data_IF_778691806770
#
_entry.id   IF_778691806770
#
_cell.length_a   1.000
_cell.length_b   1.000
_cell.length_c   1.000
_cell.angle_alpha   90.00
_cell.angle_beta   90.00
_cell.angle_gamma   90.00
#
_symmetry.space_group_name_H-M   'P 1'
#
loop_
_entity.id
_entity.type
_entity.pdbx_description
1 polymer ?
#
# COMPACT_ATOMS: atom_id res chain seq x y z
N UNK A 1 -37.79 -25.37 -34.28
CA UNK A 1 -37.50 -25.60 -32.95
C UNK A 1 -36.17 -25.04 -33.07
N UNK A 2 -36.04 -24.03 -32.00
CA UNK A 2 -34.68 -23.85 -31.71
C UNK A 2 -34.16 -24.05 -30.40
N UNK A 3 -33.30 -24.92 -29.89
CA UNK A 3 -33.30 -25.95 -28.33
C UNK A 3 -33.00 -24.24 -27.51
N UNK A 4 -33.34 -24.05 -26.99
CA UNK A 4 -32.70 -22.87 -25.90
C UNK A 4 -31.48 -23.95 -24.86
N UNK A 5 -30.22 -23.76 -24.81
CA UNK A 5 -29.38 -24.06 -23.70
C UNK A 5 -29.47 -23.62 -22.46
N UNK A 6 -30.54 -24.54 -21.75
CA UNK A 6 -31.12 -24.22 -20.56
C UNK A 6 -30.06 -24.81 -19.21
N UNK A 7 -29.02 -25.37 -20.18
CA UNK A 7 -27.92 -26.14 -18.95
C UNK A 7 -26.64 -25.79 -18.82
N UNK A 8 -26.33 -24.30 -19.19
CA UNK A 8 -25.23 -23.77 -18.52
C UNK A 8 -25.47 -23.67 -17.26
N UNK A 9 -24.46 -24.47 -16.51
CA UNK A 9 -24.31 -23.92 -15.05
C UNK A 9 -24.15 -22.50 -14.97
N UNK A 10 -24.68 -22.08 -14.24
CA UNK A 10 -24.52 -20.81 -13.50
C UNK A 10 -22.48 -21.13 -13.14
N UNK A 11 -21.97 -20.00 -13.94
CA UNK A 11 -20.52 -19.64 -13.76
C UNK A 11 -20.78 -19.04 -12.64
N UNK A 12 -20.27 -19.99 -11.65
CA UNK A 12 -19.91 -19.48 -9.90
C UNK A 12 -19.14 -18.58 -9.95
N UNK A 13 -19.73 -17.24 -9.64
CA UNK A 13 -19.08 -15.95 -10.09
C UNK A 13 -18.96 -15.18 -10.78
N UNK A 14 -20.28 -14.70 -11.46
CA UNK A 14 -20.52 -13.78 -12.91
C UNK A 14 -19.14 -13.05 -13.18
N UNK A 15 -18.81 -12.19 -13.69
CA UNK A 15 -18.12 -10.74 -13.86
C UNK A 15 -18.29 -9.82 -13.15
N UNK A 16 -19.82 -9.76 -12.99
CA UNK A 16 -20.63 -8.63 -12.30
C UNK A 16 -20.15 -8.82 -10.77
N UNK A 17 -19.94 -9.68 -10.24
CA UNK A 17 -20.39 -10.10 -8.90
C UNK A 17 -18.43 -10.07 -8.18
N UNK A 18 -17.24 -9.94 -9.33
CA UNK A 18 -16.11 -9.94 -8.89
C UNK A 18 -15.59 -8.41 -9.54
N UNK A 19 -16.27 -7.30 -9.77
CA UNK A 19 -16.27 -5.96 -10.14
C UNK A 19 -16.81 -5.20 -8.50
N UNK A 20 -18.08 -5.77 -8.50
CA UNK A 20 -18.68 -5.00 -7.00
C UNK A 20 -17.60 -5.48 -5.68
N UNK A 21 -16.98 -6.78 -5.67
CA UNK A 21 -16.05 -7.19 -4.85
C UNK A 21 -14.44 -6.14 -5.07
N UNK A 22 -13.94 -6.21 -6.14
CA UNK A 22 -13.10 -5.50 -6.50
C UNK A 22 -13.20 -3.88 -5.84
N UNK A 23 -14.37 -3.16 -6.00
CA UNK A 23 -14.69 -1.64 -5.69
C UNK A 23 -15.00 -1.59 -4.38
N UNK A 24 -15.57 -2.29 -3.58
CA UNK A 24 -15.87 -2.53 -2.37
C UNK A 24 -14.29 -2.93 -1.65
N UNK A 25 -13.84 -3.84 -1.72
CA UNK A 25 -12.74 -4.28 -0.94
C UNK A 25 -11.61 -4.06 -1.34
N UNK A 26 -11.52 -3.60 -2.57
CA UNK A 26 -10.26 -2.92 -3.32
C UNK A 26 -9.16 -1.63 -2.67
N UNK A 27 -9.79 -1.36 -1.61
CA UNK A 27 -9.27 -0.01 -0.85
C UNK A 27 -8.93 -0.69 0.13
N UNK A 28 -9.30 -1.38 1.28
CA UNK A 28 -8.65 -2.40 2.41
C UNK A 28 -7.97 -3.20 1.95
N UNK A 29 -7.88 -4.13 0.69
CA UNK A 29 -6.74 -4.85 -0.12
C UNK A 29 -5.63 -4.01 -0.07
N UNK A 30 -5.70 -2.77 -0.64
CA UNK A 30 -3.99 -2.03 -0.76
C UNK A 30 -3.77 -1.95 0.39
N UNK A 31 -4.33 -2.32 1.64
CA UNK A 31 -3.52 -1.96 2.71
C UNK A 31 -2.32 -2.93 2.87
N UNK A 32 -2.71 -4.31 2.17
CA UNK A 32 -1.92 -5.32 2.44
C UNK A 32 -0.16 -5.09 2.74
N UNK A 33 -0.02 -4.84 1.14
CA UNK A 33 1.30 -4.71 1.26
C UNK A 33 2.10 -3.51 2.23
N UNK A 34 1.65 -2.34 2.64
CA UNK A 34 1.93 -1.18 4.09
C UNK A 34 1.80 -2.07 5.46
N UNK A 35 0.63 -2.43 5.43
CA UNK A 35 0.42 -3.74 6.69
C UNK A 35 1.73 -4.61 6.95
N UNK A 36 1.80 -5.51 5.75
CA UNK A 36 3.04 -6.57 5.69
C UNK A 36 4.23 -5.89 6.28
N UNK A 37 4.61 -4.69 5.62
CA UNK A 37 6.10 -3.87 6.03
C UNK A 37 5.48 -3.14 6.95
N UNK A 38 4.68 -2.41 7.42
CA UNK A 38 4.81 -2.25 8.97
C UNK A 38 4.52 -3.23 10.24
N UNK A 39 4.30 -4.11 10.40
CA UNK A 39 4.51 -5.67 11.09
C UNK A 39 6.07 -6.02 10.80
N UNK A 40 6.45 -6.09 9.90
CA UNK A 40 8.25 -6.58 9.68
C UNK A 40 8.90 -5.42 9.91
N UNK A 41 8.72 -3.63 9.90
CA UNK A 41 8.96 -2.87 10.74
C UNK A 41 9.27 -3.13 12.47
N UNK A 42 7.83 -3.62 13.03
CA UNK A 42 8.01 -3.86 14.81
C UNK A 42 8.69 -4.87 14.70
N UNK A 43 8.58 -5.87 14.26
CA UNK A 43 9.28 -7.43 14.55
C UNK A 43 10.95 -6.58 14.43
N UNK A 44 11.02 -6.05 13.17
CA UNK A 44 12.56 -5.90 13.41
C UNK A 44 13.09 -4.72 14.37
N UNK A 45 12.71 -3.44 14.77
CA UNK A 45 12.96 -2.77 15.98
C UNK A 45 12.35 -3.64 17.22
N UNK A 46 11.78 -4.19 17.31
CA UNK A 46 12.14 -5.42 18.46
C UNK A 46 13.49 -5.95 19.01
N UNK A 47 14.15 -6.64 17.62
CA UNK A 47 15.55 -7.54 18.04
C UNK A 47 16.93 -6.52 18.75
N UNK A 48 16.37 -5.50 18.42
CA UNK A 48 17.45 -4.59 19.19
C UNK A 48 19.14 -4.44 18.39
N UNK A 49 19.19 -5.25 17.47
CA UNK A 49 20.31 -4.69 16.59
C UNK A 49 20.65 -3.74 16.00
N UNK A 50 21.67 -3.07 15.47
CA UNK A 50 21.80 -2.02 13.95
C UNK A 50 21.35 -2.34 13.58
N UNK A 51 21.57 -3.27 12.66
CA UNK A 51 20.97 -3.66 11.18
C UNK A 51 19.33 -3.52 11.43
N UNK A 52 18.93 -4.71 12.15
CA UNK A 52 17.34 -4.46 12.53
C UNK A 52 16.60 -2.92 12.89
N UNK A 53 17.31 -2.53 13.30
CA UNK A 53 17.23 -0.93 13.58
C UNK A 53 16.70 -0.22 12.36
N UNK A 54 17.48 0.10 11.47
CA UNK A 54 17.61 0.31 10.16
C UNK A 54 17.21 0.15 9.10
N UNK A 55 16.49 -1.54 8.84
CA UNK A 55 15.96 -2.23 8.28
C UNK A 55 14.12 -1.96 8.74
N UNK A 56 14.32 -2.09 10.07
CA UNK A 56 12.80 -1.66 10.87
C UNK A 56 12.36 -0.37 10.33
N UNK A 57 12.96 0.74 10.39
CA UNK A 57 13.22 2.07 10.50
C UNK A 57 12.48 2.36 8.94
N UNK A 58 13.36 1.95 8.55
CA UNK A 58 13.42 1.96 6.36
C UNK A 58 12.00 1.43 6.20
N UNK A 59 11.92 -0.32 6.78
CA UNK A 59 10.17 -0.34 6.26
C UNK A 59 8.77 0.45 7.15
N UNK A 60 9.12 0.85 8.43
CA UNK A 60 8.18 2.16 8.51
C UNK A 60 8.05 3.27 7.71
N UNK A 61 9.09 3.86 6.91
CA UNK A 61 8.98 4.69 5.99
C UNK A 61 7.95 4.42 4.65
N UNK A 62 8.52 3.56 4.19
CA UNK A 62 7.85 2.71 3.21
C UNK A 62 6.70 2.20 3.35
N UNK A 63 6.18 1.74 4.92
CA UNK A 63 4.74 1.34 4.99
C UNK A 63 3.59 2.62 5.51
N UNK A 64 4.65 3.59 5.96
CA UNK A 64 4.03 4.78 6.60
C UNK A 64 4.33 6.37 5.76
N UNK A 65 4.85 6.40 4.85
CA UNK A 65 5.15 7.59 4.18
C UNK A 65 4.86 9.08 4.69
N UNK A 66 3.76 8.73 5.25
CA UNK A 66 3.21 10.47 6.10
C UNK A 66 4.47 10.48 7.10
N UNK A 67 4.97 9.61 7.78
CA UNK A 67 6.23 9.47 8.90
C UNK A 67 6.82 10.91 8.74
N UNK A 68 7.61 10.97 6.99
CA UNK A 68 8.61 11.63 6.29
C UNK A 68 8.20 12.91 6.73
N UNK A 69 6.88 13.22 6.45
CA UNK A 69 6.18 14.48 6.29
C UNK A 69 5.87 15.35 7.65
N UNK A 70 5.46 14.00 8.68
CA UNK A 70 5.12 14.48 10.47
C UNK A 70 6.86 14.59 10.83
N UNK A 71 8.08 14.60 9.92
CA UNK A 71 9.76 14.89 10.22
C UNK A 71 9.90 13.67 11.21
N UNK A 72 9.65 12.59 11.24
CA UNK A 72 10.23 11.17 11.84
C UNK A 72 11.68 11.21 11.26
N UNK A 73 12.55 10.54 12.08
CA UNK A 73 12.40 10.63 13.70
C UNK A 73 12.14 12.01 14.60
N UNK A 74 13.21 12.90 14.28
CA UNK A 74 13.02 14.10 14.81
C UNK A 74 12.01 14.99 15.23
N UNK A 75 10.79 14.26 15.13
CA UNK A 75 9.49 15.07 15.89
C UNK A 75 9.47 14.17 17.45
N UNK A 76 9.01 15.09 17.93
CA UNK A 76 8.38 14.16 19.67
C UNK A 76 7.18 14.30 19.64
N UNK A 77 6.82 12.91 19.87
CA UNK A 77 5.22 12.78 19.91
C UNK A 77 4.43 11.78 19.31
N UNK A 78 4.17 10.68 20.32
CA UNK A 78 3.46 9.48 19.72
C UNK A 78 1.79 9.71 19.30
N UNK A 79 1.41 10.67 19.46
CA UNK A 79 0.02 11.68 18.51
C UNK A 79 0.66 11.90 17.16
N UNK A 80 1.26 12.27 16.62
CA UNK A 80 2.05 12.75 15.44
C UNK A 80 2.13 11.53 14.97
N UNK A 81 2.96 10.72 15.23
CA UNK A 81 3.34 9.69 14.57
C UNK A 81 1.66 8.50 14.12
N UNK A 82 1.16 8.76 14.94
CA UNK A 82 0.03 8.02 14.92
C UNK A 82 -1.02 8.51 14.09
N UNK A 83 -1.11 10.01 13.83
CA UNK A 83 -2.07 10.33 12.87
C UNK A 83 -1.11 10.21 11.30
N UNK A 84 -0.09 10.84 11.61
CA UNK A 84 0.30 10.55 10.35
C UNK A 84 0.61 8.38 9.44
N UNK A 85 0.79 7.51 10.60
CA UNK A 85 0.18 6.60 10.28
C UNK A 85 -0.86 5.86 9.46
N UNK A 86 -2.40 7.39 10.13
CA UNK A 86 -3.68 6.67 9.82
C UNK A 86 -3.35 7.19 8.63
N UNK A 87 -2.82 9.00 8.54
CA UNK A 87 -2.91 9.49 7.11
C UNK A 87 -2.29 8.95 5.80
N UNK A 88 -1.41 8.09 6.20
CA UNK A 88 -0.77 7.13 5.46
C UNK A 88 -1.97 6.33 4.79
N UNK A 89 -2.00 5.54 6.28
CA UNK A 89 -3.26 4.16 5.50
C UNK A 89 -4.46 5.05 4.82
N UNK A 90 -4.63 5.84 4.93
CA UNK A 90 -6.38 6.31 3.65
C UNK A 90 -5.44 7.16 2.48
N UNK A 91 -4.24 7.50 2.39
CA UNK A 91 -3.32 7.34 1.13
C UNK A 91 -3.50 6.31 0.42
N UNK A 92 -2.87 5.18 0.92
CA UNK A 92 -2.86 3.88 0.36
C UNK A 92 -4.21 3.10 0.39
N UNK A 93 -5.91 3.48 1.04
CA UNK A 93 -6.76 3.19 0.66
C UNK A 93 -6.94 3.67 -0.83
N UNK A 94 -6.87 5.09 -1.05
CA UNK A 94 -7.31 6.09 -1.85
C UNK A 94 -6.41 5.34 -3.02
N UNK A 95 -5.28 5.31 -3.13
CA UNK A 95 -4.73 4.13 -4.10
C UNK A 95 -5.29 3.32 -4.86
N UNK A 96 -5.80 2.07 -3.82
CA UNK A 96 -6.57 1.11 -3.67
C UNK A 96 -8.16 1.26 -4.80
N UNK A 97 -8.61 2.40 -3.70
CA UNK A 97 -9.82 2.51 -4.65
C UNK A 97 -9.36 3.21 -6.06
N UNK A 98 -8.69 3.96 -5.94
CA UNK A 98 -8.09 4.43 -7.48
C UNK A 98 -7.95 3.16 -8.50
N UNK A 99 -6.92 1.86 -8.28
CA UNK A 99 -6.43 1.19 -8.87
C UNK A 99 -7.84 0.22 -8.91
N UNK A 100 -8.56 0.06 -8.09
CA UNK A 100 -10.05 -0.79 -8.21
C UNK A 100 -10.83 -0.22 -9.72
N UNK A 101 -11.08 1.17 -9.44
CA UNK A 101 -11.87 2.03 -10.21
C UNK A 101 -10.96 1.72 -11.88
N UNK A 102 -9.66 2.11 -12.23
CA UNK A 102 -8.97 1.72 -13.09
C UNK A 102 -9.25 0.08 -13.60
N UNK A 103 -8.93 -0.85 -12.88
CA UNK A 103 -8.97 -2.51 -13.20
C UNK A 103 -10.50 -2.86 -13.45
N UNK A 104 -11.59 -2.33 -12.88
CA UNK A 104 -12.88 -2.27 -13.42
C UNK A 104 -13.17 -1.46 -14.73
N UNK A 105 -12.75 -1.16 -15.43
CA UNK A 105 -12.98 -0.62 -16.97
C UNK A 105 -12.55 -1.83 -18.21
N UNK A 106 -11.71 -2.89 -17.47
CA UNK A 106 -11.75 -3.98 -18.46
C UNK A 106 -13.08 -4.92 -18.40
N UNK A 107 -13.33 -5.60 -19.35
CA UNK A 107 -14.61 -7.14 -19.20
C UNK A 107 -14.53 -7.64 -18.64
N UNK A 108 -13.01 -8.27 -18.45
CA UNK A 108 -12.46 -9.24 -17.82
C UNK A 108 -11.83 -8.57 -16.49
N UNK A 109 -12.19 -8.04 -15.70
CA UNK A 109 -11.48 -7.80 -14.35
C UNK A 109 -11.36 -8.25 -13.18
N UNK A 110 -9.86 -8.71 -13.09
CA UNK A 110 -9.38 -9.59 -12.31
C UNK A 110 -8.06 -9.20 -10.85
N UNK A 111 -7.99 -9.97 -9.79
CA UNK A 111 -7.37 -9.55 -8.99
C UNK A 111 -5.91 -8.99 -9.24
N UNK A 112 -5.09 -9.56 -10.47
CA UNK A 112 -3.91 -9.89 -10.91
C UNK A 112 -4.20 -8.02 -11.47
N UNK A 113 -5.00 -7.64 -12.27
CA UNK A 113 -5.39 -6.49 -13.18
C UNK A 113 -4.82 -4.99 -11.91
N UNK A 114 -5.81 -5.50 -10.67
CA UNK A 114 -5.63 -4.53 -9.71
C UNK A 114 -4.58 -4.74 -8.81
N UNK A 115 -3.76 -5.38 -8.60
CA UNK A 115 -2.69 -5.39 -8.21
C UNK A 115 -1.29 -5.22 -9.32
N UNK A 116 -1.48 -5.01 -10.39
CA UNK A 116 -0.32 -4.89 -11.16
C UNK A 116 -0.75 -3.10 -11.19
N UNK A 117 -1.84 -2.43 -11.23
CA UNK A 117 -1.95 -1.17 -11.62
C UNK A 117 -1.88 -0.25 -10.09
N UNK A 118 -2.06 -1.07 -9.07
CA UNK A 118 -1.74 -0.85 -7.14
C UNK A 118 -0.42 -0.42 -7.56
N UNK A 119 0.77 -2.04 -7.39
CA UNK A 119 1.82 -1.79 -7.46
C UNK A 119 2.56 -0.74 -8.61
N UNK A 120 1.99 -0.39 -9.19
CA UNK A 120 2.59 0.64 -10.00
C UNK A 120 2.61 2.22 -9.76
N UNK A 121 1.32 2.65 -9.11
CA UNK A 121 0.50 3.26 -7.84
C UNK A 121 1.85 3.70 -6.78
N UNK A 122 1.69 2.54 -5.85
CA UNK A 122 2.94 2.03 -4.82
C UNK A 122 3.99 2.53 -5.44
N UNK A 123 4.37 2.23 -6.47
CA UNK A 123 5.90 2.24 -6.73
C UNK A 123 6.31 3.83 -6.79
N UNK A 124 5.38 4.71 -7.27
CA UNK A 124 5.44 5.87 -7.67
C UNK A 124 5.91 6.65 -5.53
N UNK A 125 5.08 6.01 -5.25
CA UNK A 125 5.31 6.25 -3.80
C UNK A 125 6.20 5.98 -2.97
N UNK A 126 6.75 4.64 -3.04
CA UNK A 126 8.18 4.28 -2.88
C UNK A 126 9.01 5.01 -3.36
N UNK A 127 9.18 5.82 -4.65
CA UNK A 127 10.41 6.07 -5.14
C UNK A 127 10.04 7.83 -4.60
N UNK A 128 9.43 8.08 -4.03
CA UNK A 128 9.29 9.11 -3.17
C UNK A 128 9.85 9.46 -2.14
N UNK A 129 9.83 8.05 -1.38
CA UNK A 129 10.09 7.68 -0.09
C UNK A 129 11.52 7.84 -0.23
N UNK A 130 12.48 7.31 -1.04
CA UNK A 130 13.66 7.05 -1.21
C UNK A 130 14.33 8.57 -1.80
N UNK A 131 13.65 8.90 -2.38
CA UNK A 131 14.15 10.75 -3.04
C UNK A 131 14.19 11.74 -1.65
N UNK A 132 12.85 11.33 -0.76
CA UNK A 132 12.60 12.32 0.59
C UNK A 132 14.01 11.89 1.46
N UNK A 133 14.12 10.74 2.19
CA UNK A 133 15.21 10.41 2.58
C UNK A 133 16.86 10.61 1.91
N UNK A 134 16.86 10.46 0.53
CA UNK A 134 18.41 11.09 0.09
C UNK A 134 18.34 12.28 0.37
N UNK A 135 17.62 13.06 -0.24
CA UNK A 135 16.99 14.42 0.02
C UNK A 135 17.75 15.01 1.90
N UNK A 136 17.12 14.20 2.70
CA UNK A 136 17.26 14.33 3.97
C UNK A 136 18.51 14.18 4.70
N UNK A 137 19.22 13.07 3.88
CA UNK A 137 20.42 12.44 4.22
C UNK A 137 21.86 13.71 3.43
N UNK A 138 21.43 14.11 2.25
CA UNK A 138 22.20 15.41 1.83
C UNK A 138 21.97 16.58 2.52
N UNK A 139 20.70 17.32 3.43
CA UNK A 139 20.56 18.35 3.61
C UNK A 139 20.93 17.98 4.77
N UNK A 140 21.03 17.23 5.70
CA UNK A 140 21.65 17.31 7.33
C UNK A 140 22.62 16.82 7.38
N UNK A 141 23.80 16.63 6.23
CA UNK A 141 25.26 16.67 6.14
C UNK A 141 25.73 15.51 6.15
N UNK A 142 25.49 14.32 5.84
CA UNK A 142 25.50 13.03 5.87
C UNK A 142 25.28 12.34 7.09
N UNK A 143 24.30 12.50 8.19
CA UNK A 143 23.98 12.09 9.18
C UNK A 143 23.54 10.22 9.26
N UNK A 144 23.52 10.14 8.23
CA UNK A 144 22.74 8.79 7.79
C UNK A 144 23.92 7.39 7.25
N UNK A 145 25.13 8.10 6.77
CA UNK A 145 26.21 7.27 5.92
C UNK A 145 27.44 7.36 6.81
#
# INVERSE_FOLDING_TARGET
MRSHPADAAPVPYGPVAYRRQLRTFGALAALAPPAALGVFALLALHWGSSTAGVLGFASALFAAPGLLVAGAPLATGGTVYTLATLASAAVWMALGAIAARRATRRPAADWRDFWREYLWLAAGVWIGVIGAVLAADVLLGQAFL
#
